data_IF_344813838869
#
_entry.id   IF_344813838869
#
_cell.length_a   1.000
_cell.length_b   1.000
_cell.length_c   1.000
_cell.angle_alpha   90.00
_cell.angle_beta   90.00
_cell.angle_gamma   90.00
#
_symmetry.space_group_name_H-M   'P 1'
#
loop_
_entity.id
_entity.type
_entity.pdbx_description
1 polymer ?
#
# COMPACT_ATOMS: atom_id res chain seq x y z
N UNK A 1 9.33 -28.41 12.14
CA UNK A 1 9.80 -27.48 10.63
C UNK A 1 8.49 -26.97 9.98
N UNK A 2 7.38 -27.02 10.29
CA UNK A 2 6.12 -26.70 9.39
C UNK A 2 5.72 -25.16 10.02
N UNK A 3 5.56 -25.31 11.17
CA UNK A 3 5.62 -24.59 12.27
C UNK A 3 6.48 -23.01 12.11
N UNK A 4 7.73 -23.11 12.18
CA UNK A 4 8.59 -22.40 12.21
C UNK A 4 9.05 -21.72 10.20
N UNK A 5 8.29 -22.63 9.59
CA UNK A 5 8.29 -21.89 7.75
C UNK A 5 7.23 -20.77 7.81
N UNK A 6 6.23 -21.47 8.14
CA UNK A 6 4.96 -20.36 8.50
C UNK A 6 4.90 -19.39 9.27
N UNK A 7 5.87 -19.48 10.16
CA UNK A 7 6.26 -18.10 11.28
C UNK A 7 7.01 -17.34 10.22
N UNK A 8 8.23 -17.95 9.56
CA UNK A 8 9.13 -16.86 8.57
C UNK A 8 8.49 -16.49 7.51
N UNK A 9 7.52 -17.23 6.79
CA UNK A 9 6.54 -16.70 5.85
C UNK A 9 5.64 -15.50 6.19
N UNK A 10 5.09 -15.58 7.22
CA UNK A 10 4.15 -14.11 7.87
C UNK A 10 5.09 -13.19 8.33
N UNK A 11 5.94 -13.53 8.62
CA UNK A 11 6.94 -12.11 9.24
C UNK A 11 7.70 -11.07 7.59
N UNK A 12 7.78 -12.31 6.67
CA UNK A 12 8.14 -12.08 5.43
C UNK A 12 7.17 -11.26 4.77
N UNK A 13 5.97 -11.84 4.73
CA UNK A 13 4.66 -11.33 3.94
C UNK A 13 4.34 -9.92 5.05
N UNK A 14 4.25 -9.62 5.97
CA UNK A 14 3.65 -8.42 6.73
C UNK A 14 4.79 -7.37 6.06
N UNK A 15 5.89 -7.77 6.22
CA UNK A 15 7.28 -7.16 6.24
C UNK A 15 7.01 -6.16 4.68
N UNK A 16 6.95 -6.91 3.66
CA UNK A 16 6.74 -7.01 2.34
C UNK A 16 5.58 -5.89 2.09
N UNK A 17 4.46 -6.32 2.65
CA UNK A 17 2.77 -5.39 2.58
C UNK A 17 3.30 -4.07 3.51
N UNK A 18 3.92 -4.25 4.22
CA UNK A 18 4.06 -2.88 4.84
C UNK A 18 5.20 -1.97 4.22
N UNK A 19 6.39 -2.52 3.49
CA UNK A 19 7.16 -1.61 2.38
C UNK A 19 6.12 -1.58 1.24
N UNK A 20 5.38 -2.41 0.46
CA UNK A 20 5.08 -2.19 -1.16
C UNK A 20 3.47 -2.06 -1.05
N UNK A 21 2.64 -2.06 0.16
CA UNK A 21 1.28 -1.73 0.81
C UNK A 21 0.67 -0.28 -0.01
N UNK A 22 1.67 0.65 0.06
CA UNK A 22 1.67 2.20 0.32
C UNK A 22 1.47 2.77 -1.34
N UNK A 23 2.69 1.90 -1.96
CA UNK A 23 3.13 1.94 -3.52
C UNK A 23 2.06 1.47 -4.23
N UNK A 24 1.69 0.05 -3.70
CA UNK A 24 0.74 -0.56 -4.59
C UNK A 24 -0.82 -0.27 -4.59
N UNK A 25 -1.18 0.43 -3.16
CA UNK A 25 -2.68 1.56 -3.07
C UNK A 25 -2.30 2.51 -4.45
N UNK A 26 -0.80 3.08 -4.06
CA UNK A 26 -0.97 4.56 -5.00
C UNK A 26 -1.27 4.23 -6.42
N UNK A 27 -0.97 2.83 -7.13
CA UNK A 27 -0.60 2.90 -8.38
C UNK A 27 -1.93 2.45 -8.96
N UNK A 28 -2.96 1.49 -7.58
CA UNK A 28 -4.10 1.10 -8.31
C UNK A 28 -5.55 2.32 -8.56
N UNK A 29 -4.71 3.59 -6.98
CA UNK A 29 -5.20 4.44 -7.21
C UNK A 29 -5.48 5.08 -8.34
N UNK A 30 -4.12 5.58 -9.06
CA UNK A 30 -3.68 6.64 -10.24
C UNK A 30 -4.09 5.85 -11.51
N UNK A 31 -4.39 4.35 -11.36
CA UNK A 31 -4.78 3.79 -12.76
C UNK A 31 -6.18 3.98 -12.69
N UNK A 32 -7.02 4.13 -11.44
CA UNK A 32 -8.52 4.06 -11.28
C UNK A 32 -9.10 5.62 -11.58
N UNK A 33 -7.87 6.20 -10.70
CA UNK A 33 -8.11 7.78 -11.54
C UNK A 33 -8.37 7.98 -13.12
N UNK A 34 -7.61 7.57 -13.43
CA UNK A 34 -7.05 7.19 -15.08
C UNK A 34 -8.23 7.11 -15.93
N UNK A 35 -8.79 5.51 -15.60
CA UNK A 35 -9.78 5.24 -16.36
C UNK A 35 -11.51 5.39 -16.05
N UNK A 36 -11.95 6.08 -14.43
CA UNK A 36 -12.91 6.56 -14.18
C UNK A 36 -13.11 8.08 -14.55
N UNK A 37 -11.79 8.88 -14.22
CA UNK A 37 -11.85 10.16 -14.27
C UNK A 37 -11.26 10.59 -14.89
N UNK A 38 -10.68 10.50 -15.80
CA UNK A 38 -9.66 11.13 -16.88
C UNK A 38 -9.33 12.65 -16.41
N UNK A 39 -10.53 13.81 -16.37
CA UNK A 39 -10.53 15.25 -16.26
C UNK A 39 -9.71 15.70 -14.96
N UNK A 40 -9.45 14.58 -14.11
CA UNK A 40 -9.19 15.16 -12.91
C UNK A 40 -8.03 15.40 -11.96
N UNK A 41 -7.49 16.26 -11.14
CA UNK A 41 -6.50 16.73 -11.04
C UNK A 41 -5.23 15.66 -10.69
N UNK A 42 -3.69 15.38 -11.43
CA UNK A 42 -2.87 14.91 -10.99
C UNK A 42 -2.39 14.69 -9.24
N UNK A 43 -2.77 15.64 -8.87
CA UNK A 43 -2.50 16.20 -7.76
C UNK A 43 -2.90 15.58 -6.44
N UNK A 44 -3.69 14.53 -7.18
CA UNK A 44 -4.97 13.79 -5.98
C UNK A 44 -4.11 12.57 -5.90
N UNK A 45 -3.42 12.23 -6.60
CA UNK A 45 -2.04 10.85 -6.50
C UNK A 45 -0.93 11.06 -5.40
N UNK A 46 -0.41 12.42 -5.54
CA UNK A 46 0.56 12.27 -4.61
C UNK A 46 0.00 12.56 -2.99
N UNK A 47 -1.10 13.57 -2.99
CA UNK A 47 -2.29 13.66 -1.89
C UNK A 47 -2.32 12.11 -1.11
N UNK A 48 -3.20 10.99 -2.07
CA UNK A 48 -3.63 9.96 -1.85
C UNK A 48 -2.05 9.26 -1.27
N UNK A 49 -1.18 9.03 -1.62
CA UNK A 49 -0.07 8.41 -1.71
C UNK A 49 0.23 8.77 0.06
N UNK A 50 0.31 10.08 0.54
CA UNK A 50 1.01 11.19 1.76
C UNK A 50 -0.32 10.04 2.73
N UNK A 51 -1.23 10.15 2.30
CA UNK A 51 -2.62 9.90 3.20
C UNK A 51 -2.89 8.01 3.48
N UNK A 52 -2.49 7.59 2.71
CA UNK A 52 -2.10 6.03 2.52
C UNK A 52 -0.72 5.83 3.74
N UNK A 53 -0.07 6.42 3.49
CA UNK A 53 1.51 6.20 4.37
C UNK A 53 0.99 6.72 5.76
N UNK A 54 0.12 7.77 6.13
CA UNK A 54 -0.06 7.94 7.56
C UNK A 54 -0.89 6.83 8.16
N UNK A 55 -1.75 6.33 7.38
CA UNK A 55 -2.47 5.11 7.46
C UNK A 55 -1.98 3.99 7.81
N UNK A 56 -0.86 3.78 6.68
CA UNK A 56 -0.10 2.51 7.37
C UNK A 56 0.69 2.45 8.44
N UNK A 57 1.26 3.81 8.50
CA UNK A 57 2.06 3.83 10.02
C UNK A 57 1.52 3.92 11.04
N UNK A 58 0.41 4.32 11.42
CA UNK A 58 -1.04 4.41 12.06
C UNK A 58 -1.61 3.29 12.45
N UNK A 59 -1.42 2.28 11.76
CA UNK A 59 -2.66 0.68 11.85
C UNK A 59 -1.85 0.02 11.53
N UNK A 60 -0.58 -0.39 10.69
CA UNK A 60 0.45 -1.10 10.47
C UNK A 60 1.91 -0.79 11.18
N UNK A 61 1.05 -0.51 12.82
CA UNK A 61 1.82 -0.50 13.71
C UNK A 61 3.57 -1.52 13.31
N UNK A 62 4.42 -1.43 12.88
CA UNK A 62 5.54 -2.22 13.16
C UNK A 62 5.51 -2.71 13.92
#
# INVERSE_FOLDING_TARGET
MMNLIKRLLRRIFRSLISYYGPAVLTILFAVAQGLFFPETPLWLVPLFFVFVIVMFYRFVKF
#
